data_IF_571275814479
#
_entry.id   IF_571275814479
#
_cell.length_a   1.000
_cell.length_b   1.000
_cell.length_c   1.000
_cell.angle_alpha   90.00
_cell.angle_beta   90.00
_cell.angle_gamma   90.00
#
_symmetry.space_group_name_H-M   'P 1'
#
loop_
_entity.id
_entity.type
_entity.pdbx_description
1 polymer ?
#
# COMPACT_ATOMS: atom_id res chain seq x y z
N UNK A 1 10.27 -7.96 -80.12
CA UNK A 1 9.00 -7.31 -80.81
C UNK A 1 8.10 -7.55 -79.45
N UNK A 2 7.51 -7.11 -78.56
CA UNK A 2 6.39 -6.05 -78.97
C UNK A 2 5.02 -6.92 -79.42
N UNK A 3 3.98 -6.89 -78.57
CA UNK A 3 3.06 -6.30 -77.78
C UNK A 3 1.78 -6.89 -77.10
N UNK A 4 1.45 -6.34 -75.60
CA UNK A 4 0.32 -6.89 -74.78
C UNK A 4 -0.83 -7.22 -76.12
N UNK A 5 -2.12 -7.65 -74.88
CA UNK A 5 -3.36 -7.43 -74.80
C UNK A 5 -4.42 -8.42 -73.88
N UNK A 6 -4.31 -8.26 -72.74
CA UNK A 6 -5.77 -7.66 -72.15
C UNK A 6 -6.88 -8.60 -71.96
N UNK A 7 -7.71 -8.66 -71.46
CA UNK A 7 -7.81 -8.06 -69.63
C UNK A 7 -9.16 -8.81 -69.25
N UNK A 8 -9.43 -9.04 -68.17
CA UNK A 8 -10.52 -9.11 -67.29
C UNK A 8 -10.34 -9.66 -65.78
N UNK A 9 -9.95 -8.66 -65.05
CA UNK A 9 -10.51 -8.85 -63.03
C UNK A 9 -12.16 -8.65 -63.52
N UNK A 10 -12.40 -9.00 -61.95
CA UNK A 10 -11.93 -9.04 -60.59
C UNK A 10 -12.37 -10.50 -60.36
N UNK A 11 -11.86 -10.61 -58.24
CA UNK A 11 -13.07 -10.72 -57.06
C UNK A 11 -12.42 -11.46 -56.19
N UNK A 12 -12.43 -11.53 -54.86
CA UNK A 12 -12.54 -11.88 -53.65
C UNK A 12 -10.98 -12.76 -53.35
N UNK A 13 -10.12 -11.20 -52.34
CA UNK A 13 -10.00 -10.67 -51.91
C UNK A 13 -10.53 -11.42 -50.21
N UNK A 14 -10.01 -12.90 -49.48
CA UNK A 14 -10.30 -12.68 -48.57
C UNK A 14 -9.13 -13.33 -47.76
N UNK A 15 -8.40 -12.77 -47.04
CA UNK A 15 -7.04 -12.85 -46.37
C UNK A 15 -7.87 -13.50 -45.27
N UNK A 16 -7.66 -14.70 -45.09
CA UNK A 16 -7.96 -15.28 -43.64
C UNK A 16 -6.53 -15.27 -43.06
N UNK A 17 -6.25 -13.75 -42.00
CA UNK A 17 -5.52 -13.79 -41.21
C UNK A 17 -5.54 -15.39 -39.79
N UNK A 18 -5.20 -16.09 -39.87
CA UNK A 18 -5.41 -17.28 -38.80
C UNK A 18 -3.55 -16.57 -37.80
N UNK A 19 -4.17 -15.85 -37.38
CA UNK A 19 -3.25 -14.87 -36.25
C UNK A 19 -3.65 -15.65 -34.74
N UNK A 20 -3.32 -16.83 -34.55
CA UNK A 20 -3.35 -17.52 -32.96
C UNK A 20 -2.00 -17.74 -33.14
N UNK A 21 -1.77 -16.41 -31.70
CA UNK A 21 -0.78 -16.40 -31.16
C UNK A 21 -0.09 -17.50 -30.03
N UNK A 22 0.60 -18.55 -30.38
CA UNK A 22 1.06 -19.20 -30.06
C UNK A 22 1.81 -18.92 -28.21
N UNK A 23 0.99 -18.69 -27.15
CA UNK A 23 1.84 -18.62 -26.09
C UNK A 23 2.68 -20.09 -25.93
N UNK A 24 4.02 -20.39 -25.74
CA UNK A 24 4.86 -20.82 -25.47
C UNK A 24 4.72 -21.63 -24.36
N UNK A 25 4.09 -21.08 -23.43
CA UNK A 25 4.02 -21.92 -21.99
C UNK A 25 2.20 -22.11 -21.91
N UNK A 26 2.06 -23.98 -22.26
CA UNK A 26 0.94 -24.22 -21.44
C UNK A 26 1.44 -24.77 -20.19
N UNK A 27 0.83 -24.02 -19.24
CA UNK A 27 0.32 -24.56 -18.00
C UNK A 27 0.24 -26.06 -17.78
N UNK A 28 0.50 -26.94 -17.08
CA UNK A 28 -0.08 -28.04 -16.75
C UNK A 28 -1.16 -27.70 -16.48
N UNK A 29 -2.35 -29.18 -16.37
CA UNK A 29 -3.75 -28.83 -16.09
C UNK A 29 -3.28 -28.91 -14.49
N UNK A 30 -4.21 -28.30 -13.57
CA UNK A 30 -4.17 -28.24 -12.36
C UNK A 30 -4.43 -30.06 -12.44
N UNK A 31 -3.73 -30.66 -11.01
CA UNK A 31 -3.91 -31.61 -10.47
C UNK A 31 -5.44 -32.21 -10.37
N UNK A 32 -5.73 -33.63 -10.36
CA UNK A 32 -7.24 -33.78 -9.90
C UNK A 32 -7.24 -33.50 -8.76
N UNK A 33 -8.68 -32.88 -7.84
CA UNK A 33 -9.03 -32.89 -6.94
C UNK A 33 -9.09 -33.63 -5.86
N UNK A 34 -8.80 -35.10 -5.86
CA UNK A 34 -8.74 -35.96 -5.10
C UNK A 34 -6.50 -35.95 -4.90
N UNK A 35 -5.61 -35.21 -5.65
CA UNK A 35 -4.63 -35.17 -5.26
C UNK A 35 -4.43 -33.42 -4.98
N UNK A 36 -5.21 -32.46 -5.10
CA UNK A 36 -5.24 -31.56 -4.63
C UNK A 36 -5.62 -31.46 -2.94
N UNK A 37 -4.03 -31.42 -2.22
CA UNK A 37 -3.97 -31.69 -0.61
C UNK A 37 -4.26 -30.00 -0.32
N UNK A 38 -5.39 -29.87 0.49
CA UNK A 38 -5.52 -28.26 0.99
C UNK A 38 -4.26 -28.76 2.57
N UNK A 39 -3.18 -28.18 2.19
CA UNK A 39 -2.49 -28.14 3.68
C UNK A 39 -3.12 -26.86 4.50
N UNK A 40 -4.23 -27.67 4.71
CA UNK A 40 -4.42 -26.24 6.21
C UNK A 40 -3.70 -25.76 7.11
N UNK A 41 -3.22 -24.93 6.73
CA UNK A 41 -2.40 -24.28 8.07
C UNK A 41 -3.14 -24.60 9.07
N UNK A 42 -1.84 -24.95 10.23
CA UNK A 42 -2.60 -25.42 11.82
C UNK A 42 -3.04 -24.01 12.15
N UNK A 43 -4.41 -24.22 12.71
CA UNK A 43 -5.02 -22.85 13.37
C UNK A 43 -4.32 -22.63 14.54
N UNK A 44 -3.12 -22.74 15.16
CA UNK A 44 -2.58 -22.82 16.29
C UNK A 44 -0.92 -21.84 15.90
N UNK A 45 -0.57 -22.37 14.80
CA UNK A 45 0.67 -21.55 14.62
C UNK A 45 0.50 -20.67 13.72
N UNK A 46 -1.08 -20.41 13.25
CA UNK A 46 -1.52 -19.08 12.38
C UNK A 46 -1.94 -18.07 13.32
N UNK A 47 -2.49 -18.46 14.30
CA UNK A 47 -2.73 -17.28 15.41
C UNK A 47 -1.59 -16.84 16.25
N UNK A 48 -0.73 -17.98 16.16
CA UNK A 48 1.01 -17.38 16.79
C UNK A 48 1.36 -16.24 15.68
N UNK A 49 1.72 -16.89 14.49
CA UNK A 49 1.87 -15.68 13.96
C UNK A 49 1.04 -14.20 14.04
N UNK A 50 -0.09 -14.24 14.11
CA UNK A 50 -0.86 -13.19 13.76
C UNK A 50 -0.60 -11.84 14.81
N UNK A 51 -0.50 -12.67 16.47
CA UNK A 51 -0.24 -12.50 17.70
C UNK A 51 1.31 -11.28 17.09
N UNK A 52 2.16 -12.65 16.89
CA UNK A 52 3.70 -12.10 16.46
C UNK A 52 3.32 -10.44 15.46
N UNK A 53 2.66 -10.90 14.48
CA UNK A 53 2.79 -9.56 13.01
C UNK A 53 1.81 -8.74 14.24
N UNK A 54 1.07 -8.42 14.43
CA UNK A 54 0.34 -6.99 15.15
C UNK A 54 1.14 -6.84 16.37
N UNK A 55 2.10 -7.60 17.43
CA UNK A 55 3.08 -6.96 18.12
C UNK A 55 4.26 -6.18 17.87
N UNK A 56 4.46 -6.76 16.48
CA UNK A 56 5.56 -6.38 15.99
C UNK A 56 5.08 -5.10 15.02
N UNK A 57 4.41 -5.16 14.68
CA UNK A 57 3.46 -3.93 13.93
C UNK A 57 3.20 -3.08 15.01
N UNK A 58 2.61 -2.71 16.83
CA UNK A 58 2.78 -2.36 17.00
C UNK A 58 3.76 -1.56 17.69
N UNK A 59 4.71 -2.55 17.99
CA UNK A 59 6.17 -1.52 17.99
C UNK A 59 6.89 -0.76 17.62
N UNK A 60 6.89 -1.28 16.01
CA UNK A 60 6.63 -0.03 15.00
C UNK A 60 6.22 1.13 15.14
N UNK A 61 5.32 0.86 15.20
CA UNK A 61 4.37 2.46 15.17
C UNK A 61 4.59 3.13 16.73
N UNK A 62 5.14 2.10 17.88
CA UNK A 62 5.09 3.32 18.89
C UNK A 62 6.91 3.63 18.83
N UNK A 63 7.35 3.39 18.04
CA UNK A 63 9.08 3.85 17.74
C UNK A 63 8.77 4.76 16.58
N UNK A 64 8.06 5.08 15.81
CA UNK A 64 7.68 5.83 14.71
C UNK A 64 7.45 7.03 15.75
N UNK A 65 6.15 6.94 16.44
CA UNK A 65 5.44 8.30 17.37
C UNK A 65 6.77 8.59 18.09
N UNK A 66 8.03 7.90 18.88
CA UNK A 66 8.50 8.50 19.81
C UNK A 66 9.66 9.24 18.28
N UNK A 67 10.00 8.63 17.26
CA UNK A 67 10.69 9.40 16.59
C UNK A 67 10.39 10.41 15.59
N UNK A 68 9.09 10.84 15.39
CA UNK A 68 8.35 12.03 15.31
C UNK A 68 8.34 12.98 16.34
N UNK A 69 8.04 12.37 17.66
CA UNK A 69 8.46 13.65 18.97
C UNK A 69 9.27 14.32 19.33
N UNK A 70 10.74 13.32 18.79
CA UNK A 70 11.88 13.79 19.28
C UNK A 70 12.51 14.31 18.17
N UNK A 71 11.63 14.89 17.00
CA UNK A 71 12.62 15.36 16.15
C UNK A 71 13.36 15.05 14.76
N UNK A 72 13.25 13.42 15.17
CA UNK A 72 14.23 12.85 14.25
C UNK A 72 14.04 11.96 13.04
N UNK A 73 13.63 13.16 11.98
CA UNK A 73 12.56 12.82 10.97
C UNK A 73 13.22 11.95 9.87
N UNK A 74 14.80 12.08 10.15
CA UNK A 74 15.68 11.24 9.14
C UNK A 74 15.24 9.57 9.43
N UNK A 75 15.62 9.35 10.55
CA UNK A 75 14.81 8.06 11.30
C UNK A 75 13.82 7.45 11.69
N UNK A 76 12.48 8.42 11.50
CA UNK A 76 11.35 8.34 11.13
C UNK A 76 10.40 8.04 9.38
N UNK A 77 11.17 8.62 8.60
CA UNK A 77 11.13 8.41 7.60
C UNK A 77 11.22 6.71 7.14
N UNK A 78 12.46 6.30 7.44
CA UNK A 78 12.35 4.97 7.65
C UNK A 78 11.48 3.40 8.53
N UNK A 79 10.41 4.27 8.69
CA UNK A 79 9.41 3.64 9.42
C UNK A 79 8.11 3.54 8.36
N UNK A 80 8.29 4.72 7.46
CA UNK A 80 7.09 5.36 6.21
C UNK A 80 7.26 4.28 5.36
N UNK A 81 6.13 3.79 4.85
CA UNK A 81 6.09 2.67 4.01
C UNK A 81 6.50 3.67 2.21
N UNK A 82 6.54 2.90 1.47
CA UNK A 82 7.08 3.89 0.20
C UNK A 82 6.59 4.83 -0.43
N UNK A 83 4.90 4.39 -0.50
CA UNK A 83 4.26 5.32 -0.84
C UNK A 83 3.53 6.52 0.06
N UNK A 84 4.24 6.28 1.14
CA UNK A 84 3.49 7.83 2.09
C UNK A 84 5.18 8.38 1.78
N UNK A 85 6.17 7.93 1.59
CA UNK A 85 7.52 8.73 1.40
C UNK A 85 7.52 9.49 -0.05
N UNK A 86 6.89 8.72 -1.26
CA UNK A 86 6.00 9.23 -2.17
C UNK A 86 5.60 10.70 -1.97
N UNK A 87 4.17 10.36 -1.65
CA UNK A 87 3.52 11.26 -1.27
C UNK A 87 4.00 12.73 0.08
N UNK A 88 4.70 12.18 0.87
CA UNK A 88 5.15 13.43 1.32
C UNK A 88 6.26 14.08 0.49
N UNK A 89 6.96 13.51 -0.12
CA UNK A 89 8.04 13.70 -1.36
C UNK A 89 7.48 14.87 -1.71
N UNK A 90 6.34 14.60 -2.86
CA UNK A 90 5.62 15.20 -3.67
C UNK A 90 4.98 16.25 -3.56
N UNK A 91 4.33 15.97 -1.98
CA UNK A 91 3.72 18.02 -0.97
C UNK A 91 4.85 18.48 -0.81
N UNK A 92 6.13 18.18 -0.60
CA UNK A 92 6.88 18.77 -0.53
C UNK A 92 8.12 19.15 -1.86
N UNK A 93 7.66 19.00 -2.93
CA UNK A 93 7.64 19.77 -4.36
C UNK A 93 8.74 18.99 -5.22
N UNK A 94 8.88 18.05 -4.69
CA UNK A 94 9.89 16.53 -4.89
C UNK A 94 11.31 16.96 -3.87
N UNK A 95 11.24 17.15 -2.78
CA UNK A 95 12.50 17.11 -1.53
C UNK A 95 11.67 15.69 -1.18
N UNK A 96 12.82 15.38 -0.37
CA UNK A 96 12.84 13.90 0.47
C UNK A 96 11.65 13.89 1.76
N UNK A 97 11.10 13.48 2.42
CA UNK A 97 9.74 12.98 3.30
C UNK A 97 10.34 13.49 4.57
N UNK A 98 11.84 13.23 5.07
CA UNK A 98 12.17 13.77 5.83
C UNK A 98 12.28 15.04 6.07
N UNK A 99 12.27 16.05 5.05
CA UNK A 99 12.19 17.98 4.56
C UNK A 99 10.85 17.85 4.99
N UNK A 100 10.11 17.02 4.29
CA UNK A 100 8.20 17.05 4.40
C UNK A 100 8.07 17.53 5.66
N UNK A 101 8.49 16.22 6.83
CA UNK A 101 8.11 16.44 8.17
C UNK A 101 8.77 17.27 8.72
N UNK A 102 10.11 17.61 8.49
CA UNK A 102 10.90 18.76 9.58
C UNK A 102 10.04 19.98 8.77
N UNK A 103 9.88 20.22 7.56
CA UNK A 103 8.87 21.72 7.71
C UNK A 103 7.71 21.68 7.82
N UNK A 104 7.17 20.65 8.45
CA UNK A 104 5.99 20.81 9.31
C UNK A 104 4.43 21.39 8.02
N UNK A 105 5.25 21.37 6.42
CA UNK A 105 4.44 21.75 5.38
C UNK A 105 4.19 20.66 4.24
N UNK A 106 2.71 20.90 3.24
CA UNK A 106 2.74 20.44 2.34
C UNK A 106 2.33 20.87 1.30
N UNK A 107 2.93 21.19 0.00
CA UNK A 107 1.76 21.63 -1.06
C UNK A 107 0.39 20.66 -2.18
N UNK A 108 -0.31 21.48 -1.74
CA UNK A 108 -1.05 20.44 -2.59
C UNK A 108 -1.44 20.98 -3.65
N UNK A 109 -1.99 19.21 -4.92
CA UNK A 109 -2.40 19.68 -6.14
C UNK A 109 -3.32 20.69 -6.65
N UNK A 110 -3.70 21.61 -5.79
CA UNK A 110 -4.44 22.88 -6.14
C UNK A 110 -3.41 23.77 -5.99
N UNK A 111 -2.19 23.71 -5.45
CA UNK A 111 -0.71 25.17 -5.29
C UNK A 111 -0.79 25.53 -3.69
N UNK A 112 -2.14 25.24 -3.07
CA UNK A 112 -1.96 26.17 -1.80
C UNK A 112 -1.10 25.38 -0.92
N UNK A 113 -0.68 25.61 -0.18
CA UNK A 113 0.49 25.30 0.94
C UNK A 113 -0.18 25.12 2.54
N UNK A 114 -0.45 23.93 3.11
CA UNK A 114 -0.70 23.43 4.48
C UNK A 114 0.25 22.81 5.15
N UNK A 115 -0.06 23.77 6.14
CA UNK A 115 0.73 23.60 7.59
C UNK A 115 0.29 22.19 8.16
N UNK A 116 1.18 21.47 9.19
CA UNK A 116 0.71 19.68 9.59
C UNK A 116 1.60 19.36 10.79
N UNK A 117 0.57 19.42 11.39
CA UNK A 117 1.93 18.29 12.92
C UNK A 117 2.61 17.00 12.23
N UNK A 118 3.04 16.81 12.69
CA UNK A 118 3.68 15.36 11.77
C UNK A 118 3.49 14.18 12.89
N UNK A 119 2.67 13.97 14.35
CA UNK A 119 2.50 13.14 14.93
C UNK A 119 1.20 13.02 14.54
N UNK A 120 0.50 14.65 14.76
CA UNK A 120 -1.21 14.63 14.72
C UNK A 120 -1.55 13.98 12.95
N UNK A 121 -0.65 14.36 12.28
CA UNK A 121 -0.86 13.91 10.49
C UNK A 121 -0.74 12.45 10.75
N UNK A 122 0.37 11.92 10.91
CA UNK A 122 0.09 10.53 10.49
C UNK A 122 -0.07 9.60 11.26
N UNK A 123 -0.41 10.17 12.45
CA UNK A 123 -0.92 8.57 13.60
C UNK A 123 -2.20 9.58 14.35
N UNK A 124 -2.92 10.60 14.45
CA UNK A 124 -3.82 11.04 14.20
C UNK A 124 -4.11 12.58 15.68
N UNK A 125 -2.60 12.07 16.23
CA UNK A 125 -2.19 12.99 17.59
C UNK A 125 -1.81 12.21 18.77
N UNK A 126 -1.45 12.48 19.75
CA UNK A 126 -1.00 11.54 21.16
C UNK A 126 -1.34 10.61 20.78
N UNK A 127 -0.59 9.49 21.20
CA UNK A 127 -0.60 8.27 21.19
C UNK A 127 -0.95 7.72 22.55
N UNK A 128 -2.02 7.22 23.31
CA UNK A 128 -2.80 6.98 24.99
C UNK A 128 -2.25 6.07 24.68
N UNK A 129 -3.30 4.67 23.52
CA UNK A 129 -3.34 3.34 23.96
C UNK A 129 -3.34 3.04 22.21
N UNK A 130 -2.88 2.02 21.76
CA UNK A 130 -2.83 1.42 20.45
C UNK A 130 -4.20 0.01 20.84
N UNK A 131 -5.10 -0.21 19.83
CA UNK A 131 -5.92 -1.41 19.89
C UNK A 131 -5.82 -2.40 18.79
N UNK A 132 -6.07 -3.53 18.64
CA UNK A 132 -6.42 -4.37 17.40
C UNK A 132 -7.40 -4.24 16.49
N UNK A 133 -8.65 -3.94 17.58
CA UNK A 133 -9.94 -3.78 16.99
C UNK A 133 -10.80 -2.89 17.96
N UNK A 134 -11.65 -2.16 17.15
CA UNK A 134 -12.77 -1.10 17.28
C UNK A 134 -14.03 -1.86 17.14
N UNK A 135 -15.17 -2.16 17.79
CA UNK A 135 -16.52 -2.30 17.54
C UNK A 135 -17.02 -1.54 16.36
N UNK A 136 -17.48 -2.41 15.21
CA UNK A 136 -18.16 -1.76 14.36
C UNK A 136 -17.16 -1.02 13.21
N UNK A 137 -15.94 -1.16 12.77
CA UNK A 137 -15.06 -0.47 12.10
C UNK A 137 -14.36 -2.06 10.97
N UNK A 138 -14.83 -1.91 10.06
CA UNK A 138 -14.45 -3.23 9.04
C UNK A 138 -12.93 -3.17 8.88
N UNK A 139 -12.45 -4.24 9.34
CA UNK A 139 -11.04 -4.66 8.73
C UNK A 139 -10.88 -5.42 7.75
N UNK A 140 -9.67 -4.91 7.15
CA UNK A 140 -9.19 -5.06 5.88
C UNK A 140 -7.60 -6.07 6.35
N UNK A 141 -7.66 -6.63 7.03
CA UNK A 141 -6.37 -7.15 7.50
C UNK A 141 -5.62 -8.61 6.30
N UNK A 142 -4.28 -8.36 6.23
CA UNK A 142 -3.54 -9.76 5.66
C UNK A 142 -2.42 -9.92 6.55
N UNK A 143 -1.69 -11.38 6.26
CA UNK A 143 -0.21 -11.50 6.68
C UNK A 143 0.47 -10.23 6.27
N UNK A 144 0.15 -9.17 5.39
CA UNK A 144 1.56 -8.00 5.22
C UNK A 144 0.68 -6.65 5.90
N UNK A 145 -0.16 -6.85 5.91
CA UNK A 145 -1.31 -5.61 6.33
C UNK A 145 -2.00 -5.51 7.77
N UNK A 146 -1.99 -5.02 8.77
CA UNK A 146 -2.45 -4.54 9.64
C UNK A 146 -3.07 -3.58 10.16
N UNK A 147 -4.07 -3.56 10.73
CA UNK A 147 -5.26 -2.25 10.82
C UNK A 147 -4.99 -2.30 12.33
N UNK A 148 -4.55 -0.98 13.02
CA UNK A 148 -4.55 -0.81 14.74
C UNK A 148 -5.00 1.10 14.27
N UNK A 149 -5.74 0.62 15.65
CA UNK A 149 -6.09 1.94 16.22
C UNK A 149 -5.38 2.53 17.25
N UNK A 150 -5.20 4.14 17.21
CA UNK A 150 -4.55 4.74 18.08
C UNK A 150 -6.09 5.35 18.55
N UNK A 151 -5.81 5.36 19.72
CA UNK A 151 -6.90 5.80 20.90
C UNK A 151 -6.18 7.34 21.27
N UNK A 152 -6.89 7.95 20.94
CA UNK A 152 -5.91 9.77 21.64
C UNK A 152 -6.40 10.39 22.89
N UNK A 153 -6.30 11.35 23.36
CA UNK A 153 -6.42 11.90 24.87
C UNK A 153 -7.81 12.20 24.77
N UNK A 154 -8.94 12.06 24.07
CA UNK A 154 -9.99 12.36 23.94
C UNK A 154 -10.84 10.88 23.82
N UNK A 155 -10.16 9.94 23.60
CA UNK A 155 -10.78 8.51 23.69
C UNK A 155 -10.99 8.33 22.53
N UNK A 156 -11.22 8.86 21.12
CA UNK A 156 -11.36 8.89 19.73
C UNK A 156 -10.56 7.87 19.12
N UNK A 157 -10.63 6.78 18.99
CA UNK A 157 -9.64 5.98 17.69
C UNK A 157 -9.58 6.48 16.18
N UNK A 158 -8.71 6.24 15.79
CA UNK A 158 -7.51 6.65 15.23
C UNK A 158 -7.23 5.90 14.13
N UNK A 159 -7.57 5.39 12.73
CA UNK A 159 -7.35 4.13 12.28
C UNK A 159 -5.70 4.86 11.68
N UNK A 160 -4.87 3.95 12.08
CA UNK A 160 -3.87 3.82 11.38
C UNK A 160 -3.09 2.19 10.52
N UNK A 161 -3.25 2.54 9.46
CA UNK A 161 -2.55 0.93 8.92
C UNK A 161 -1.40 1.15 8.86
N UNK A 162 -0.73 -0.50 9.32
CA UNK A 162 0.74 -0.64 9.02
C UNK A 162 0.69 -1.97 7.61
N UNK A 163 1.72 -2.13 7.00
CA UNK A 163 2.09 -2.75 5.87
C UNK A 163 3.83 -3.48 6.32
N UNK A 164 3.82 -4.77 5.93
CA UNK A 164 4.95 -4.98 5.91
C UNK A 164 5.34 -5.30 4.78
N UNK A 165 6.87 -4.43 4.87
CA UNK A 165 7.70 -3.95 4.12
C UNK A 165 8.92 -4.41 3.81
N UNK A 166 9.69 -4.83 2.87
CA UNK A 166 11.11 -5.36 3.46
C UNK A 166 11.46 -6.09 4.44
N UNK A 167 10.37 -6.77 5.19
CA UNK A 167 10.62 -7.74 6.40
C UNK A 167 10.38 -6.53 7.81
N UNK A 168 10.02 -5.53 7.72
CA UNK A 168 9.62 -4.68 8.32
C UNK A 168 8.38 -3.68 8.25
N UNK A 169 7.55 -3.86 9.32
CA UNK A 169 6.54 -3.13 9.76
C UNK A 169 6.37 -1.80 9.64
N UNK A 170 5.67 -0.73 8.18
CA UNK A 170 5.94 0.76 8.46
C UNK A 170 4.61 0.85 8.28
N UNK A 171 4.25 2.70 8.33
CA UNK A 171 2.94 3.45 8.41
C UNK A 171 2.46 3.74 6.80
N UNK A 172 1.46 3.16 6.62
CA UNK A 172 1.19 3.06 4.72
C UNK A 172 -0.06 4.41 5.62
N UNK A 173 0.23 5.49 4.87
CA UNK A 173 -0.65 6.87 5.19
C UNK A 173 -0.32 7.91 3.12
N UNK A 174 -1.69 8.03 2.67
CA UNK A 174 -1.65 8.74 0.94
C UNK A 174 -2.81 9.55 0.95
N UNK A 175 -3.62 9.66 2.07
CA UNK A 175 -4.49 10.69 2.15
C UNK A 175 -4.37 12.24 3.31
N UNK A 176 -4.93 12.97 2.99
CA UNK A 176 -4.56 13.36 4.00
C UNK A 176 -6.53 13.68 4.93
N UNK A 177 -5.98 12.88 5.30
CA UNK A 177 -7.39 12.97 6.19
C UNK A 177 -7.49 14.44 7.05
N UNK A 178 -8.00 15.25 6.35
CA UNK A 178 -8.70 16.51 6.89
C UNK A 178 -9.50 15.69 7.69
N UNK A 179 -9.73 15.87 9.04
CA UNK A 179 -10.73 15.52 10.10
C UNK A 179 -12.18 15.98 9.03
N UNK A 180 -13.17 14.64 9.14
CA UNK A 180 -14.23 14.91 8.27
C UNK A 180 -14.85 15.56 9.62
N UNK A 181 -14.80 17.28 8.88
CA UNK A 181 -16.34 18.18 9.23
C UNK A 181 -17.91 17.60 9.12
#
# INVERSE_FOLDING_TARGET
MRVFSSALAPSCLILLLAGCASSPYQLPAPPPQDEQRDVAADPAAQAELERKNYLQARASLLDLYKLLSDGSFDEAEALLSQQTRDFLAYGNQNADAAGALASGTLALPDGRTVEFEPVEFLLGGEVRQIEDTVEGADEHETPRRRELFVVDANGEPQKVVMILEGGQWVLHRTAINAGEE
#
